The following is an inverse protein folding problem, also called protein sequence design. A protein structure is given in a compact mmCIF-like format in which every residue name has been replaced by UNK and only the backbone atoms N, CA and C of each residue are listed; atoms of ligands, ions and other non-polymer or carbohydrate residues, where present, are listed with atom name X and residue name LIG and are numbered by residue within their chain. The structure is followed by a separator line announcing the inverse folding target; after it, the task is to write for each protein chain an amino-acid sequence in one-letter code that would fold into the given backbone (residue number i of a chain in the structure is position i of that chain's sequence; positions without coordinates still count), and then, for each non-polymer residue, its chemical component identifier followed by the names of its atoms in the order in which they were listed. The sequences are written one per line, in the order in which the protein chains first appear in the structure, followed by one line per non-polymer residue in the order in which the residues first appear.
data_IF_187278901118
#
_entry.id   IF_187278901118
#
_cell.length_a   1.000
_cell.length_b   1.000
_cell.length_c   1.000
_cell.angle_alpha   90.00
_cell.angle_beta   90.00
_cell.angle_gamma   90.00
#
_symmetry.space_group_name_H-M   'P 1'
#
loop_
_entity.id
_entity.type
_entity.pdbx_description
1 polymer ?
#
# COMPACT_ATOMS: atom_id res chain seq x y z
N UNK A 1 -9.41 30.65 -11.66
CA UNK A 1 -10.15 29.38 -11.53
C UNK A 1 -9.76 28.67 -10.27
N UNK A 2 -11.02 28.82 -9.19
CA UNK A 2 -10.62 28.10 -7.77
C UNK A 2 -10.66 26.60 -8.36
N UNK A 3 -9.41 25.94 -7.83
CA UNK A 3 -8.97 24.72 -7.63
C UNK A 3 -10.44 24.11 -7.14
N UNK A 4 -10.81 22.74 -7.34
CA UNK A 4 -11.82 22.11 -6.86
C UNK A 4 -11.55 21.36 -6.10
N UNK A 5 -11.76 21.87 -4.57
CA UNK A 5 -11.43 21.14 -3.86
C UNK A 5 -11.85 19.55 -3.36
N UNK A 6 -11.13 18.95 -2.72
CA UNK A 6 -11.25 17.31 -2.46
C UNK A 6 -12.36 17.37 -1.18
N UNK A 7 -13.03 16.26 -1.63
CA UNK A 7 -13.89 15.76 -0.29
C UNK A 7 -13.49 14.92 0.37
N UNK A 8 -14.11 14.57 1.69
CA UNK A 8 -13.63 14.16 2.40
C UNK A 8 -13.86 12.11 2.00
N UNK A 9 -14.76 11.92 1.03
CA UNK A 9 -14.91 10.67 0.69
C UNK A 9 -13.91 10.36 -0.48
N UNK A 10 -13.75 11.64 -1.14
CA UNK A 10 -12.73 11.61 -2.33
C UNK A 10 -11.57 11.27 -1.53
N UNK A 11 -11.00 11.93 -0.47
CA UNK A 11 -9.67 11.47 0.34
C UNK A 11 -9.88 9.95 0.88
N UNK A 12 -10.59 9.96 1.17
CA UNK A 12 -10.75 8.52 1.63
C UNK A 12 -10.70 6.91 0.89
N UNK A 13 -11.31 7.16 -0.85
CA UNK A 13 -11.20 6.56 -1.50
C UNK A 13 -9.94 6.38 -2.64
N UNK A 14 -9.08 7.77 -2.00
CA UNK A 14 -7.72 7.72 -2.50
C UNK A 14 -7.02 6.82 -2.03
N UNK A 15 -6.70 6.66 -0.83
CA UNK A 15 -6.04 6.02 0.32
C UNK A 15 -6.76 5.01 0.71
N UNK A 16 -8.29 4.90 0.30
CA UNK A 16 -8.32 2.80 0.34
C UNK A 16 -7.85 2.35 -0.86
N UNK A 17 -7.77 2.86 -2.45
CA UNK A 17 -6.69 2.69 -3.51
C UNK A 17 -5.54 2.64 -3.34
N UNK A 18 -4.19 3.24 -2.31
CA UNK A 18 -3.54 3.28 -1.87
C UNK A 18 -2.94 2.03 -0.58
N UNK A 19 -3.84 1.85 0.33
CA UNK A 19 -3.66 0.55 0.89
C UNK A 19 -4.48 -0.94 0.66
N UNK A 20 -5.08 -0.74 -0.63
CA UNK A 20 -5.16 -1.97 -1.49
C UNK A 20 -4.31 -2.26 -2.57
N UNK A 21 -3.44 -2.82 -1.88
CA UNK A 21 -1.76 -3.49 -2.35
C UNK A 21 -0.91 -4.28 -1.93
N UNK A 22 -0.39 -5.13 -3.47
CA UNK A 22 0.57 -6.04 -3.25
C UNK A 22 1.27 -6.07 -2.24
N UNK A 23 1.36 -4.89 -2.29
CA UNK A 23 3.14 -5.28 -1.34
C UNK A 23 2.82 -5.16 0.24
N UNK A 24 1.40 -4.84 0.28
CA UNK A 24 0.88 -4.36 1.71
C UNK A 24 0.37 -6.26 2.53
N UNK A 25 0.27 -7.16 1.43
CA UNK A 25 -0.28 -8.63 1.39
C UNK A 25 1.23 -8.85 1.57
N UNK A 26 2.12 -8.73 0.75
CA UNK A 26 3.88 -9.29 0.56
C UNK A 26 4.46 -9.21 2.06
N UNK A 27 4.10 -8.06 2.64
CA UNK A 27 4.37 -7.73 4.09
C UNK A 27 4.10 -8.34 4.80
N UNK A 28 2.56 -8.64 5.06
CA UNK A 28 1.49 -9.51 5.67
C UNK A 28 2.70 -10.95 5.82
N UNK A 29 3.02 -11.65 4.92
CA UNK A 29 3.72 -12.99 4.68
C UNK A 29 4.50 -12.75 5.85
N UNK A 30 5.74 -11.79 5.55
CA UNK A 30 6.66 -11.95 6.40
C UNK A 30 6.33 -11.78 7.95
N UNK A 31 5.08 -11.83 8.63
CA UNK A 31 4.72 -11.77 9.50
C UNK A 31 4.03 -13.49 10.27
N UNK A 32 3.86 -14.02 9.17
CA UNK A 32 3.57 -15.64 9.16
C UNK A 32 4.12 -16.10 10.60
N UNK A 33 5.64 -16.72 10.37
CA UNK A 33 6.20 -16.90 11.62
C UNK A 33 6.10 -16.58 12.98
N UNK A 34 5.13 -15.25 13.66
CA UNK A 34 4.82 -15.03 15.01
C UNK A 34 3.18 -15.95 14.78
N UNK A 35 2.66 -16.26 13.50
CA UNK A 35 1.15 -16.47 14.19
C UNK A 35 0.29 -15.77 13.75
N UNK A 36 -0.64 -15.77 13.98
CA UNK A 36 -1.99 -15.00 14.06
C UNK A 36 -2.21 -14.20 15.37
N UNK A 37 -1.80 -14.52 16.74
CA UNK A 37 -1.84 -14.26 17.87
C UNK A 37 -1.16 -12.83 17.89
N UNK A 38 0.21 -13.21 18.20
CA UNK A 38 1.33 -12.52 17.85
C UNK A 38 1.62 -11.13 16.48
N UNK A 39 0.63 -11.94 16.00
CA UNK A 39 0.97 -11.70 14.56
C UNK A 39 -0.23 -9.95 13.99
N UNK A 40 -1.05 -10.60 14.27
CA UNK A 40 -2.47 -9.34 14.44
C UNK A 40 -1.87 -8.64 15.31
N UNK A 41 -1.64 -8.73 16.26
CA UNK A 41 -1.32 -7.94 17.45
C UNK A 41 0.18 -7.06 16.77
N UNK A 42 0.74 -7.38 16.52
CA UNK A 42 1.78 -6.39 16.06
C UNK A 42 1.17 -5.37 14.61
N UNK A 43 0.53 -6.35 14.07
CA UNK A 43 0.04 -5.26 13.04
C UNK A 43 -0.73 -4.45 13.38
N UNK A 44 -1.59 -4.02 14.24
CA UNK A 44 -2.34 -3.22 15.15
C UNK A 44 -1.54 -2.55 15.85
N UNK A 45 -0.95 -3.02 16.45
CA UNK A 45 0.36 -1.80 17.08
C UNK A 45 1.35 -1.21 16.20
N UNK A 46 1.78 -1.85 15.08
CA UNK A 46 2.63 -0.92 13.99
C UNK A 46 1.63 -0.16 13.06
N UNK A 47 0.79 -0.32 12.98
CA UNK A 47 -0.40 0.37 12.22
C UNK A 47 -1.01 1.62 12.87
N UNK A 48 -1.32 1.49 14.23
CA UNK A 48 -1.30 3.02 15.15
C UNK A 48 -0.42 3.32 15.47
N UNK A 49 1.23 3.48 15.53
CA UNK A 49 2.21 4.09 15.54
C UNK A 49 2.42 5.04 13.91
N UNK A 50 2.23 4.51 13.22
CA UNK A 50 1.99 4.74 11.96
C UNK A 50 1.32 6.06 11.45
N UNK A 51 -0.20 5.18 11.61
CA UNK A 51 -0.89 6.23 11.25
C UNK A 51 -1.07 7.18 11.98
N UNK A 52 -0.74 7.09 13.32
CA UNK A 52 -1.31 7.99 13.95
C UNK A 52 0.05 9.80 13.55
N UNK A 53 0.98 8.86 13.30
CA UNK A 53 2.51 9.94 13.15
C UNK A 53 1.52 10.55 11.50
N UNK A 54 1.19 9.79 10.58
CA UNK A 54 0.42 10.08 9.57
C UNK A 54 -0.61 11.08 9.73
N UNK A 55 -1.32 10.80 10.46
CA UNK A 55 -2.30 11.39 10.50
C UNK A 55 -1.97 13.21 10.90
N UNK A 56 -0.86 13.58 12.00
CA UNK A 56 -0.24 14.71 12.36
C UNK A 56 0.10 15.11 11.22
N UNK A 57 1.05 14.90 9.82
CA UNK A 57 1.37 15.03 8.82
C UNK A 57 0.29 15.27 8.24
N UNK A 58 -0.41 15.15 7.57
CA UNK A 58 -1.34 14.85 7.28
C UNK A 58 -2.70 16.51 7.72
N UNK A 59 -2.54 16.53 9.06
CA UNK A 59 -3.23 17.16 9.55
C UNK A 59 -2.36 19.01 9.56
N UNK A 60 -1.12 18.89 9.35
CA UNK A 60 -0.62 20.02 8.75
C UNK A 60 -0.54 20.87 7.86
N UNK A 61 -0.51 19.72 6.67
CA UNK A 61 -0.67 20.37 5.47
C UNK A 61 -2.05 20.70 5.16
N UNK A 62 -3.38 19.79 5.48
CA UNK A 62 -4.62 20.19 5.44
C UNK A 62 -4.89 21.67 6.09
N UNK A 63 -4.39 22.08 7.37
CA UNK A 63 -4.72 23.53 7.56
C UNK A 63 -3.74 24.46 7.29
N UNK A 64 -2.68 24.53 6.66
CA UNK A 64 -1.83 25.51 6.36
C UNK A 64 -1.76 25.26 4.35
N UNK A 65 -2.72 24.55 4.17
CA UNK A 65 -2.78 24.67 2.63
C UNK A 65 -1.44 23.95 1.81
N UNK A 66 -0.28 23.61 2.62
CA UNK A 66 0.73 23.32 2.03
C UNK A 66 1.17 22.14 1.89
N UNK A 67 2.28 21.44 0.45
CA UNK A 67 2.80 20.74 0.28
C UNK A 67 3.34 19.80 1.25
N UNK A 68 3.90 19.00 1.39
CA UNK A 68 4.67 18.04 2.49
C UNK A 68 5.91 18.43 2.08
N UNK A 69 6.51 19.04 1.41
CA UNK A 69 7.84 19.46 1.40
C UNK A 69 7.58 20.66 1.63
N UNK A 70 6.36 21.69 1.63
CA UNK A 70 6.48 22.99 2.05
C UNK A 70 6.35 22.94 3.53
N UNK A 71 5.79 22.03 4.08
CA UNK A 71 5.78 21.98 5.41
C UNK A 71 7.15 21.44 6.29
N UNK A 72 7.52 20.50 5.44
CA UNK A 72 9.31 20.34 5.62
C UNK A 72 9.90 21.80 6.34
N UNK A 73 9.89 22.80 4.65
CA UNK A 73 10.49 24.22 4.60
C UNK A 73 9.89 25.03 5.73
N UNK A 74 8.54 24.77 6.55
CA UNK A 74 8.89 25.89 7.95
C UNK A 74 9.12 25.55 8.69
N UNK A 75 9.93 23.76 8.77
CA UNK A 75 11.12 23.60 10.15
C UNK A 75 12.05 23.76 9.96
N UNK A 76 12.87 23.54 8.99
CA UNK A 76 14.17 23.59 8.36
C UNK A 76 14.49 24.45 7.41
N UNK A 77 13.75 25.28 6.85
CA UNK A 77 14.00 26.43 6.04
C UNK A 77 14.26 25.50 4.39
N UNK A 78 14.43 26.93 4.00
CA UNK A 78 14.76 26.18 2.22
C UNK A 78 15.67 25.30 1.61
N UNK A 79 17.00 25.53 2.42
CA UNK A 79 18.41 24.75 2.30
C UNK A 79 17.98 23.90 2.67
N UNK A 80 17.35 23.30 4.12
CA UNK A 80 16.89 22.45 5.44
C UNK A 80 16.44 21.51 4.16
N UNK A 81 15.14 22.00 4.13
CA UNK A 81 14.17 21.23 3.14
C UNK A 81 14.42 20.24 1.70
N UNK A 82 15.74 21.05 1.14
CA UNK A 82 16.58 20.20 -0.19
C UNK A 82 16.71 18.46 0.10
N UNK A 83 17.06 18.63 1.50
CA UNK A 83 17.23 17.08 1.72
C UNK A 83 16.48 16.02 1.80
N UNK A 84 15.70 16.17 3.02
CA UNK A 84 14.21 15.79 2.65
C UNK A 84 13.66 15.14 1.15
N UNK A 85 13.45 16.88 0.27
CA UNK A 85 13.44 16.45 -1.04
C UNK A 85 13.70 15.56 -1.34
N UNK A 86 15.01 15.19 -1.29
CA UNK A 86 15.79 14.77 -2.26
C UNK A 86 15.56 13.36 -1.69
N UNK A 87 15.64 12.86 -0.56
CA UNK A 87 15.29 11.89 -0.06
C UNK A 87 13.75 11.63 -0.50
N UNK A 88 12.58 11.77 -0.28
CA UNK A 88 11.55 11.85 -0.79
C UNK A 88 11.65 11.61 -2.44
N UNK A 89 12.10 12.21 -3.35
CA UNK A 89 12.52 11.75 -4.49
C UNK A 89 13.10 10.39 -4.46
N UNK A 90 13.39 9.95 -4.02
CA UNK A 90 14.53 8.56 -3.90
C UNK A 90 13.78 7.41 -3.29
N UNK A 91 13.25 8.05 -2.37
CA UNK A 91 12.02 6.81 -2.12
C UNK A 91 10.79 6.70 -3.09
N UNK A 92 10.08 7.62 -3.47
CA UNK A 92 9.05 7.54 -4.79
C UNK A 92 9.71 6.89 -5.48
N UNK A 93 11.31 7.18 -6.15
CA UNK A 93 12.07 5.84 -7.50
C UNK A 93 11.84 4.82 -6.94
N UNK A 94 12.40 4.27 -5.32
CA UNK A 94 11.90 3.20 -5.04
C UNK A 94 10.90 2.44 -4.55
N UNK A 95 9.66 2.95 -4.54
CA UNK A 95 8.69 2.37 -4.62
C UNK A 95 7.88 2.34 -6.32
N UNK A 96 7.90 3.26 -7.20
CA UNK A 96 8.01 3.15 -8.70
C UNK A 96 9.05 1.79 -9.04
N UNK A 97 9.92 1.37 -8.48
CA UNK A 97 11.00 0.31 -8.67
C UNK A 97 10.30 -0.94 -8.03
N UNK A 98 9.58 -1.27 -7.29
CA UNK A 98 9.36 -1.99 -6.50
C UNK A 98 7.68 -2.28 -6.96
N UNK A 99 7.42 -1.82 -7.47
CA UNK A 99 5.43 -2.08 -7.89
C UNK A 99 5.99 -1.92 -9.25
N UNK A 100 6.52 -1.84 -10.23
CA UNK A 100 7.09 -2.75 -11.85
C UNK A 100 7.62 -4.06 -11.24
N UNK A 101 8.20 -4.24 -9.96
CA UNK A 101 9.37 -5.87 -9.81
C UNK A 101 8.01 -6.46 -9.88
N UNK A 102 6.95 -6.15 -8.88
CA UNK A 102 6.58 -7.22 -8.37
C UNK A 102 4.83 -7.26 -9.46
N UNK A 103 4.63 -6.68 -10.33
CA UNK A 103 3.87 -6.21 -11.46
C UNK A 103 4.68 -7.58 -12.27
N UNK A 104 6.07 -7.05 -12.91
CA UNK A 104 6.81 -8.22 -13.49
C UNK A 104 6.73 -9.71 -12.62
N UNK A 105 6.65 -9.82 -11.51
CA UNK A 105 7.03 -10.66 -10.74
C UNK A 105 5.70 -11.86 -11.21
N UNK A 106 4.08 -10.70 -11.23
CA UNK A 106 3.08 -11.52 -10.88
C UNK A 106 2.63 -12.13 -12.95
N UNK A 107 2.81 -11.09 -13.41
CA UNK A 107 2.89 -11.29 -14.92
C UNK A 107 3.81 -12.16 -15.44
N UNK A 108 5.33 -12.59 -15.32
CA UNK A 108 5.87 -13.73 -15.13
C UNK A 108 5.57 -14.95 -14.68
N UNK A 109 4.61 -15.06 -13.47
CA UNK A 109 4.12 -15.84 -12.82
C UNK A 109 3.05 -16.58 -13.82
N UNK A 110 2.64 -16.29 -14.77
CA UNK A 110 0.98 -16.82 -15.64
C UNK A 110 2.34 -16.94 -17.26
N UNK A 111 3.03 -16.32 -17.46
CA UNK A 111 3.33 -16.27 -19.27
C UNK A 111 4.32 -16.67 -19.16
N UNK A 112 5.41 -16.84 -18.22
CA UNK A 112 6.53 -17.72 -18.09
C UNK A 112 7.79 -17.30 -19.37
N UNK A 113 7.44 -16.09 -19.40
CA UNK A 113 8.23 -15.39 -20.56
C UNK A 113 9.74 -14.50 -19.93
N UNK A 114 9.75 -14.19 -18.83
CA UNK A 114 11.01 -13.66 -18.14
C UNK A 114 10.49 -12.72 -17.55
N UNK A 115 10.59 -12.02 -15.87
CA UNK A 115 10.75 -10.98 -15.51
C UNK A 115 11.00 -9.67 -16.01
N UNK A 116 12.56 -9.95 -16.62
CA UNK A 116 13.06 -8.53 -17.14
C UNK A 116 12.02 -7.96 -18.15
N UNK A 117 11.66 -8.53 -19.22
CA UNK A 117 10.71 -8.82 -20.28
C UNK A 117 9.49 -7.69 -19.77
N UNK A 118 8.84 -8.51 -18.30
CA UNK A 118 7.69 -7.65 -18.07
C UNK A 118 8.03 -6.22 -17.38
N UNK A 119 9.37 -6.30 -17.03
CA UNK A 119 9.53 -4.55 -16.30
C UNK A 119 9.84 -3.61 -17.43
N UNK A 120 11.03 -4.10 -18.26
CA UNK A 120 10.68 -3.41 -19.57
C UNK A 120 8.99 -2.76 -20.46
N UNK A 121 8.31 -3.86 -20.21
CA UNK A 121 6.65 -3.64 -20.95
C UNK A 121 6.43 -2.94 -20.09
N UNK A 122 6.18 -2.77 -18.63
CA UNK A 122 5.39 -2.02 -17.44
C UNK A 122 5.95 -0.36 -17.77
N UNK A 123 7.38 -0.56 -17.87
CA UNK A 123 8.40 0.42 -17.40
C UNK A 123 7.76 1.57 -18.45
N UNK A 124 7.85 0.46 -19.67
CA UNK A 124 7.11 1.50 -21.07
C UNK A 124 6.13 2.43 -21.00
N UNK A 125 4.98 0.92 -20.43
CA UNK A 125 3.71 1.47 -20.57
C UNK A 125 3.28 2.77 -19.60
N UNK A 126 4.05 2.82 -18.42
CA UNK A 126 4.16 4.00 -17.37
C UNK A 126 4.43 5.05 -17.99
N UNK A 127 5.70 4.98 -18.64
CA UNK A 127 6.55 6.31 -19.98
C UNK A 127 5.31 6.54 -20.87
N UNK A 128 4.67 6.12 -21.35
CA UNK A 128 3.76 5.87 -22.76
C UNK A 128 2.34 6.79 -22.01
N UNK A 129 2.27 6.49 -20.46
CA UNK A 129 0.88 7.22 -20.03
C UNK A 129 1.18 8.61 -19.46
N UNK A 130 2.32 8.36 -19.08
CA UNK A 130 2.69 10.07 -18.45
C UNK A 130 2.75 10.88 -20.07
N UNK A 131 2.95 10.03 -21.04
CA UNK A 131 3.45 11.25 -21.87
C UNK A 131 1.80 11.85 -22.92
N UNK A 132 0.95 10.69 -22.80
CA UNK A 132 -0.54 10.81 -22.80
C UNK A 132 -0.90 12.18 -22.20
N UNK A 133 -0.89 11.70 -21.02
CA UNK A 133 -1.53 13.31 -20.15
C UNK A 133 -2.97 12.82 -19.44
N UNK A 134 -3.44 11.19 -19.58
CA UNK A 134 -4.71 11.19 -19.34
C UNK A 134 -5.05 11.43 -17.85
N UNK A 135 -5.81 12.62 -17.72
CA UNK A 135 -6.21 13.04 -16.25
C UNK A 135 -6.98 12.36 -16.09
N UNK A 136 -8.07 11.70 -16.53
CA UNK A 136 -9.10 11.14 -16.48
C UNK A 136 -9.70 10.17 -15.47
N UNK A 137 -8.86 9.92 -14.08
CA UNK A 137 -8.28 8.73 -13.68
C UNK A 137 -9.99 8.38 -13.07
N UNK A 138 -10.58 9.16 -12.43
CA UNK A 138 -11.42 8.57 -11.27
C UNK A 138 -12.72 7.52 -11.48
N UNK A 139 -12.87 6.98 -12.86
CA UNK A 139 -13.90 5.93 -12.94
C UNK A 139 -12.76 4.80 -13.88
N UNK A 140 -11.62 4.62 -14.00
CA UNK A 140 -11.11 3.51 -14.13
C UNK A 140 -10.46 3.38 -12.75
N UNK A 141 -9.32 4.53 -11.76
CA UNK A 141 -9.06 4.36 -10.64
C UNK A 141 -10.35 3.40 -9.76
N UNK A 142 -12.07 3.86 -9.56
CA UNK A 142 -12.63 3.24 -9.01
C UNK A 142 -13.33 1.65 -9.60
N UNK A 143 -13.05 1.33 -11.04
CA UNK A 143 -13.53 0.18 -11.47
C UNK A 143 -11.97 -0.53 -10.83
N UNK A 144 -10.75 -0.26 -11.14
CA UNK A 144 -9.52 -0.83 -10.23
C UNK A 144 -9.87 -1.10 -9.01
N UNK A 145 -10.01 -0.33 -8.05
CA UNK A 145 -10.31 -0.65 -6.73
C UNK A 145 -11.42 -1.15 -6.36
N UNK A 146 -12.53 -1.83 -7.04
CA UNK A 146 -13.95 -2.49 -6.53
C UNK A 146 -13.36 -3.64 -7.25
N UNK A 147 -12.83 -3.99 -8.62
CA UNK A 147 -11.85 -5.37 -8.50
C UNK A 147 -11.02 -5.57 -7.73
N UNK A 148 -10.14 -5.19 -7.34
CA UNK A 148 -9.17 -4.96 -6.42
C UNK A 148 -10.15 -5.52 -5.07
N UNK A 149 -10.99 -4.48 -4.65
CA UNK A 149 -11.62 -5.25 -3.34
C UNK A 149 -12.08 -6.72 -3.36
N UNK A 150 -12.99 -6.25 -4.48
CA UNK A 150 -13.52 -7.97 -4.63
C UNK A 150 -12.73 -9.30 -4.87
N UNK A 151 -11.40 -8.75 -5.31
CA UNK A 151 -10.34 -10.21 -5.17
C UNK A 151 -10.17 -10.21 -4.01
N UNK A 152 -9.61 -9.09 -2.93
CA UNK A 152 -9.31 -9.20 -1.59
C UNK A 152 -10.38 -9.83 -0.99
N UNK A 153 -11.67 -9.76 -1.26
CA UNK A 153 -12.79 -10.74 -0.59
C UNK A 153 -12.87 -11.99 -0.86
N UNK A 154 -12.48 -12.40 -2.45
CA UNK A 154 -12.45 -13.53 -2.62
C UNK A 154 -10.92 -14.57 -1.87
N UNK A 155 -9.59 -14.18 -1.90
CA UNK A 155 -8.61 -14.10 -1.14
C UNK A 155 -9.01 -14.40 -0.16
N UNK A 156 -9.45 -13.43 0.89
CA UNK A 156 -9.49 -13.82 2.79
C UNK A 156 -10.86 -14.77 2.23
N UNK A 157 -11.77 -15.20 1.24
CA UNK A 157 -12.39 -16.71 1.36
C UNK A 157 -11.75 -17.85 1.55
N UNK A 158 -11.18 -17.85 0.43
CA UNK A 158 -10.29 -19.19 -0.34
C UNK A 158 -9.21 -19.28 1.04
N UNK A 159 -8.08 -18.27 1.61
CA UNK A 159 -7.72 -18.49 2.67
C UNK A 159 -8.14 -18.90 4.19
N UNK A 160 -9.69 -18.22 4.58
CA UNK A 160 -10.29 -18.46 5.70
C UNK A 160 -10.88 -19.86 6.01
N UNK A 161 -11.66 -19.88 5.25
CA UNK A 161 -12.87 -20.54 4.74
C UNK A 161 -12.22 -22.06 3.49
N UNK A 162 -11.08 -22.39 3.05
CA UNK A 162 -11.34 -23.46 1.87
C UNK A 162 -9.67 -24.20 2.08
N UNK A 163 -8.70 -23.12 2.64
CA UNK A 163 -7.26 -24.00 3.15
C UNK A 163 -7.83 -24.96 4.09
N UNK A 164 -7.53 -26.06 4.23
CA UNK A 164 -7.59 -27.00 5.54
C UNK A 164 -6.20 -26.34 6.23
N UNK A 165 -6.88 -26.19 7.88
CA UNK A 165 -5.45 -25.41 8.82
C UNK A 165 -4.18 -26.99 8.54
N UNK A 166 -3.38 -26.39 7.59
CA UNK A 166 -2.31 -26.33 7.95
C UNK A 166 -1.25 -25.53 9.11
N UNK A 167 -1.21 -26.07 10.31
CA UNK A 167 -0.37 -25.28 11.18
C UNK A 167 1.03 -24.90 11.23
N UNK A 168 1.64 -24.16 10.33
CA UNK A 168 2.65 -23.96 10.26
C UNK A 168 3.87 -23.95 11.67
N UNK A 169 3.70 -25.11 12.50
CA UNK A 169 5.00 -24.72 13.73
C UNK A 169 5.78 -23.09 13.26
N UNK A 170 5.43 -22.33 14.40
CA UNK A 170 6.49 -20.94 14.23
C UNK A 170 7.82 -20.97 14.19
N UNK A 171 8.58 -21.07 13.53
CA UNK A 171 10.06 -21.01 13.23
C UNK A 171 10.12 -19.77 13.62
N UNK A 172 10.49 -19.45 14.92
CA UNK A 172 11.06 -17.94 15.22
C UNK A 172 12.30 -17.16 14.63
N UNK A 173 12.08 -16.56 13.19
CA UNK A 173 12.87 -15.81 12.60
C UNK A 173 12.84 -14.39 12.94
N UNK A 174 11.58 -13.97 13.17
CA UNK A 174 11.28 -12.85 13.49
C UNK A 174 10.71 -12.38 14.64
N UNK A 175 11.63 -11.27 15.35
CA UNK A 175 10.78 -11.18 16.52
C UNK A 175 9.58 -10.08 16.61
N UNK A 176 8.61 -10.35 17.71
CA UNK A 176 7.57 -8.97 17.75
C UNK A 176 7.65 -7.64 17.54
N UNK A 177 9.00 -7.34 18.04
CA UNK A 177 9.36 -5.66 17.43
C UNK A 177 9.85 -5.24 16.81
N UNK A 178 10.61 -6.50 15.75
CA UNK A 178 10.54 -6.62 14.18
C UNK A 178 9.54 -6.43 13.56
N UNK A 179 8.30 -6.95 14.06
CA UNK A 179 6.96 -7.15 13.16
C UNK A 179 6.20 -5.78 13.31
N UNK A 180 6.24 -5.34 14.64
CA UNK A 180 5.68 -3.98 15.29
C UNK A 180 6.75 -3.15 13.93
N UNK A 181 7.76 -2.96 14.32
CA UNK A 181 8.40 -1.89 13.12
C UNK A 181 8.16 -1.84 11.95
N UNK A 182 8.41 -3.16 11.06
CA UNK A 182 7.73 -3.49 9.92
C UNK A 182 6.33 -3.14 9.77
N UNK A 183 5.57 -2.97 10.56
CA UNK A 183 3.72 -2.99 10.02
C UNK A 183 3.85 -1.23 10.34
N UNK A 184 4.58 -0.81 11.17
CA UNK A 184 4.51 0.92 11.21
C UNK A 184 5.37 1.72 9.86
N UNK A 185 6.29 0.80 9.53
CA UNK A 185 6.77 1.54 8.36
C UNK A 185 6.28 1.81 7.14
N UNK A 186 4.98 0.84 6.90
CA UNK A 186 4.32 1.16 5.60
C UNK A 186 3.31 2.39 6.05
N UNK A 187 2.71 2.87 6.87
CA UNK A 187 2.12 4.31 7.20
C UNK A 187 3.20 5.38 7.19
N UNK A 188 4.42 4.88 7.70
CA UNK A 188 5.23 6.21 7.74
C UNK A 188 5.87 6.44 6.56
N UNK A 189 5.86 4.88 5.63
CA UNK A 189 6.17 5.72 4.47
C UNK A 189 5.88 7.16 3.76
N UNK A 190 4.33 6.87 3.82
CA UNK A 190 3.43 8.07 3.16
C UNK A 190 3.37 9.74 3.98
N UNK A 191 3.96 9.57 5.43
CA UNK A 191 4.66 11.26 5.61
C UNK A 191 4.62 12.29 4.72
N UNK A 192 6.08 11.54 4.30
CA UNK A 192 6.32 12.72 3.17
C UNK A 192 5.37 13.16 1.46
N UNK A 193 4.11 12.54 1.58
CA UNK A 193 3.30 12.59 0.47
C UNK A 193 1.60 13.01 0.94
N UNK A 194 1.32 12.65 2.15
CA UNK A 194 0.16 12.60 2.29
C UNK A 194 -0.47 14.10 2.56
N UNK A 195 0.23 15.24 3.04
CA UNK A 195 0.10 16.80 2.62
C UNK A 195 -0.25 16.72 1.23
N UNK A 196 0.15 16.45 0.80
CA UNK A 196 -0.11 16.76 -0.74
C UNK A 196 -1.48 16.77 -0.94
N UNK A 197 -2.19 15.88 -0.88
CA UNK A 197 -3.19 15.17 -0.73
C UNK A 197 -4.24 15.95 0.10
N UNK A 198 -4.58 16.26 1.31
CA UNK A 198 -4.64 16.83 2.29
C UNK A 198 -5.18 18.51 2.18
N UNK A 199 -3.90 19.31 1.61
CA UNK A 199 -3.98 20.48 1.49
C UNK A 199 -5.18 20.93 0.92
N UNK A 200 -5.65 20.19 -0.25
CA UNK A 200 -6.57 20.93 -1.14
C UNK A 200 -8.35 20.59 -0.49
N UNK A 201 -7.75 19.71 0.90
CA UNK A 201 -9.66 19.18 1.33
C UNK A 201 -10.25 20.12 1.70
N UNK A 202 -11.57 20.00 1.42
CA UNK A 202 -12.79 20.57 2.17
C UNK A 202 -12.69 21.14 3.42
N UNK A 203 -12.88 20.06 4.14
CA UNK A 203 -12.75 19.98 5.64
C UNK A 203 -11.46 19.36 6.14
N UNK A 204 -10.14 20.35 6.23
CA UNK A 204 -8.94 19.26 6.48
C UNK A 204 -9.22 17.91 7.66
N UNK A 205 -9.13 18.50 8.61
CA UNK A 205 -9.44 17.85 9.77
C UNK A 205 -10.13 15.96 9.54
N UNK A 206 -11.71 16.34 8.91
CA UNK A 206 -12.04 14.58 8.36
C UNK A 206 -11.45 14.38 7.75
N UNK A 207 -11.26 15.15 6.81
CA UNK A 207 -10.33 14.32 5.34
C UNK A 207 -9.32 13.70 5.67
N UNK A 208 -8.27 14.63 6.54
CA UNK A 208 -7.17 13.88 7.05
C UNK A 208 -7.25 12.39 7.65
N UNK A 209 -8.18 12.64 8.68
CA UNK A 209 -8.83 11.61 9.38
C UNK A 209 -9.57 10.87 8.99
N UNK A 210 -10.36 10.72 7.50
CA UNK A 210 -10.76 9.32 6.72
C UNK A 210 -9.57 9.10 6.10
N UNK A 211 -9.02 9.86 5.66
CA UNK A 211 -7.56 9.17 4.92
C UNK A 211 -7.17 7.97 5.48
N UNK A 212 -6.34 8.38 6.56
CA UNK A 212 -5.25 7.53 7.92
C UNK A 212 -6.14 6.51 8.77
N UNK A 213 -7.39 6.74 8.60
CA UNK A 213 -8.32 5.36 9.22
C UNK A 213 -8.65 4.72 8.12
N UNK A 214 -9.18 4.90 7.11
CA UNK A 214 -9.13 3.73 5.87
C UNK A 214 -8.22 3.43 5.71
N UNK A 215 -6.78 3.81 5.26
CA UNK A 215 -5.51 3.57 5.18
C UNK A 215 -5.38 2.35 5.97
N UNK A 216 -5.41 2.86 7.09
CA UNK A 216 -4.97 1.70 8.39
C UNK A 216 -5.68 1.00 8.63
N UNK A 217 -6.69 0.52 8.47
CA UNK A 217 -8.06 -0.56 8.11
C UNK A 217 -8.02 -0.99 7.12
N UNK A 218 -7.58 -0.89 6.08
CA UNK A 218 -7.80 -1.54 4.45
C UNK A 218 -6.09 -2.00 4.94
N UNK A 219 -5.24 -1.59 4.63
CA UNK A 219 -4.03 -1.54 5.31
C UNK A 219 -3.76 -3.20 6.63
N UNK A 220 -4.31 -3.08 7.16
CA UNK A 220 -4.39 -4.17 8.50
C UNK A 220 -4.52 -5.55 7.85
N UNK A 221 -6.25 -5.03 6.95
CA UNK A 221 -6.80 -6.31 6.66
C UNK A 221 -5.75 -6.65 5.28
N UNK A 222 -4.90 -5.77 4.70
CA UNK A 222 -4.16 -6.46 3.88
C UNK A 222 -3.34 -7.56 3.89
N UNK A 223 -2.89 -7.36 5.11
CA UNK A 223 -1.17 -7.70 6.43
C UNK A 223 -2.30 -9.09 6.72
N UNK A 224 -3.41 -8.95 7.31
CA UNK A 224 -4.23 -10.45 7.80
C UNK A 224 -3.87 -11.38 6.51
N UNK A 225 -4.14 -10.56 5.31
CA UNK A 225 -5.03 -11.58 4.34
C UNK A 225 -3.51 -12.37 4.15
N UNK A 226 -2.28 -11.33 3.55
CA UNK A 226 -1.11 -12.25 3.49
C UNK A 226 -0.89 -13.10 4.42
N UNK A 227 -0.22 -12.98 5.94
CA UNK A 227 -0.17 -13.58 6.52
C UNK A 227 -0.95 -15.18 7.20
N UNK A 228 -2.32 -15.19 6.31
CA UNK A 228 -3.07 -16.03 6.55
C UNK A 228 -2.50 -17.00 5.12
N UNK A 229 -2.36 -16.58 4.74
CA UNK A 229 -1.80 -17.07 2.96
C UNK A 229 -1.01 -17.85 3.39
N UNK A 230 0.16 -17.29 3.81
CA UNK A 230 1.42 -17.79 4.16
C UNK A 230 1.35 -18.86 5.95
N UNK A 231 0.63 -18.69 6.51
CA UNK A 231 0.18 -19.33 7.46
C UNK A 231 -0.12 -20.76 6.78
N UNK A 232 -1.68 -20.91 5.95
CA UNK A 232 -2.26 -21.52 5.60
C UNK A 232 -1.77 -22.42 4.18
N UNK A 233 -0.81 -21.74 3.11
CA UNK A 233 0.06 -22.35 2.16
C UNK A 233 0.85 -22.90 2.50
N UNK A 234 1.43 -22.12 3.38
CA UNK A 234 3.40 -22.57 3.22
C UNK A 234 4.06 -21.68 2.33
N UNK A 235 3.59 -21.07 1.33
CA UNK A 235 3.98 -19.99 -0.09
C UNK A 235 4.16 -18.37 0.85
N UNK A 236 5.34 -17.68 0.84
CA UNK A 236 5.43 -16.60 0.72
C UNK A 236 5.81 -15.92 -0.50
N UNK A 237 5.54 -16.23 -2.19
CA UNK A 237 5.51 -15.49 -3.35
C UNK A 237 4.12 -15.70 -3.42
N UNK A 238 3.51 -14.44 -3.67
CA UNK A 238 2.39 -13.46 -3.96
C UNK A 238 1.48 -14.57 -5.40
N UNK A 239 3.04 -14.66 -6.45
CA UNK A 239 2.25 -14.95 -7.84
C UNK A 239 1.49 -17.00 -7.41
N UNK A 240 2.43 -17.58 -6.40
CA UNK A 240 2.41 -18.79 -5.95
C UNK A 240 1.07 -18.89 -4.76
N UNK A 241 0.92 -18.18 -4.33
CA UNK A 241 -0.16 -17.83 -3.61
C UNK A 241 -1.94 -18.03 -4.34
N UNK A 242 -1.34 -17.01 -5.33
CA UNK A 242 -2.62 -16.52 -6.29
C UNK A 242 -2.75 -17.71 -7.15
N UNK A 243 -2.21 -18.57 -7.76
CA UNK A 243 -1.98 -19.76 -8.53
C UNK A 243 -2.34 -20.95 -7.44
N UNK A 244 -2.30 -21.33 -6.36
CA UNK A 244 -2.81 -21.92 -5.51
C UNK A 244 -4.65 -21.65 -5.33
N UNK A 245 -4.69 -20.58 -4.99
CA UNK A 245 -6.15 -20.37 -4.97
C UNK A 245 -6.72 -20.19 -5.94
N UNK A 246 -6.17 -20.73 -7.57
CA UNK A 246 -7.09 -20.59 -8.58
C UNK A 246 -7.05 -19.59 -9.06
N UNK A 247 -6.42 -18.42 -8.68
CA UNK A 247 -6.48 -16.91 -9.38
C UNK A 247 -5.50 -16.57 -9.89
N UNK A 248 -4.69 -16.90 -10.82
CA UNK A 248 -3.44 -16.88 -11.99
C UNK A 248 -3.82 -15.35 -12.54
N UNK A 249 -4.81 -15.65 -13.37
CA UNK A 249 -5.28 -14.38 -14.75
C UNK A 249 -5.42 -13.68 -13.87
N UNK A 250 -6.54 -13.55 -12.55
CA UNK A 250 -6.82 -12.35 -11.45
C UNK A 250 -5.66 -11.53 -10.97
N UNK A 251 -4.12 -12.22 -10.86
CA UNK A 251 -3.08 -11.49 -10.62
C UNK A 251 -2.61 -10.62 -11.57
N UNK A 252 -2.61 -10.64 -12.81
CA UNK A 252 -2.37 -10.01 -14.10
C UNK A 252 -3.11 -8.50 -14.38
N UNK A 253 -4.58 -9.08 -13.96
CA UNK A 253 -5.37 -7.64 -13.52
C UNK A 253 -5.24 -6.72 -12.87
N UNK A 254 -4.32 -7.22 -11.56
CA UNK A 254 -4.27 -6.27 -10.50
C UNK A 254 -3.24 -5.79 -11.00
N UNK A 255 -2.06 -6.28 -11.64
CA UNK A 255 -0.68 -5.31 -12.23
C UNK A 255 -0.80 -4.42 -13.09
#
# INVERSE_FOLDING_TARGET
MEAKRTSVFENGLIWFGAAVSIAEILTGTYLAPLGFGRGISAILLGHAIGCALMFLAGLIGGETGKSAMETVKMSFGQKGSLLFSALNVLQLVGWTGIMIYDGALAADGVTGTGRWIWCLVIGLLIVAWILVGVTNLGKINLIAMAGLFLLTLLLSKIIFFESGGADLAAAETMTFGAAVELSAAMPLSWLPVISDYTREAKEPVKATAASVIVYGLVSCWMYVIGMGAAIYTGEYDIAQIMLKAGLGAAALLIV
#
